data_IF_978143794087
#
_entry.id   IF_978143794087
#
_cell.length_a   1.000
_cell.length_b   1.000
_cell.length_c   1.000
_cell.angle_alpha   90.00
_cell.angle_beta   90.00
_cell.angle_gamma   90.00
#
_symmetry.space_group_name_H-M   'P 1'
#
loop_
_entity.id
_entity.type
_entity.pdbx_description
1 polymer ?
#
# COMPACT_ATOMS: atom_id res chain seq x y z
N UNK A 1 22.57 -15.64 -2.44
CA UNK A 1 22.76 -14.43 -1.12
C UNK A 1 23.25 -14.40 -0.05
N UNK A 2 24.25 -13.78 0.61
CA UNK A 2 24.77 -13.95 1.74
C UNK A 2 24.23 -13.75 2.83
N UNK A 3 24.40 -14.10 4.06
CA UNK A 3 23.74 -13.04 5.47
C UNK A 3 23.53 -11.85 5.48
N UNK A 4 24.66 -11.10 4.52
CA UNK A 4 24.43 -9.82 4.41
C UNK A 4 23.63 -9.30 3.83
N UNK A 5 22.52 -9.43 3.39
CA UNK A 5 21.25 -9.44 2.67
C UNK A 5 20.16 -8.88 3.31
N UNK A 6 19.88 -9.73 4.13
CA UNK A 6 19.20 -9.66 5.44
C UNK A 6 18.67 -8.38 6.16
N UNK A 7 17.55 -7.98 5.76
CA UNK A 7 16.97 -6.70 6.64
C UNK A 7 17.17 -7.33 8.08
N UNK A 8 17.73 -5.94 9.25
CA UNK A 8 17.71 -6.40 10.59
C UNK A 8 16.69 -6.27 10.98
N UNK A 9 16.17 -6.78 12.47
CA UNK A 9 15.38 -7.24 13.02
C UNK A 9 14.53 -5.43 13.09
N UNK A 10 15.33 -4.36 13.54
CA UNK A 10 14.98 -3.13 13.49
C UNK A 10 14.24 -2.70 12.05
N UNK A 11 14.74 -3.08 10.55
CA UNK A 11 14.40 -2.55 9.60
C UNK A 11 13.17 -3.72 9.23
N UNK A 12 13.08 -4.80 9.94
CA UNK A 12 11.81 -5.71 9.34
C UNK A 12 10.58 -5.00 10.12
N UNK A 13 10.92 -4.28 11.37
CA UNK A 13 9.84 -3.87 12.40
C UNK A 13 9.32 -2.30 11.53
N UNK A 14 10.25 -1.88 10.95
CA UNK A 14 9.81 -0.52 10.41
C UNK A 14 9.14 -0.64 9.36
N UNK A 15 9.54 -1.66 8.20
CA UNK A 15 8.73 -2.29 7.22
C UNK A 15 7.47 -2.91 7.27
N UNK A 16 7.36 -3.41 8.50
CA UNK A 16 5.92 -3.65 8.91
C UNK A 16 5.10 -2.71 9.74
N UNK A 17 5.56 -1.71 9.74
CA UNK A 17 4.40 -0.71 10.56
C UNK A 17 4.41 0.17 9.03
N UNK A 18 5.32 0.58 8.62
CA UNK A 18 4.89 0.88 7.17
C UNK A 18 4.11 0.68 6.47
N UNK A 19 3.69 -0.67 6.21
CA UNK A 19 2.78 -1.43 5.31
C UNK A 19 1.75 -1.51 6.36
N UNK A 20 1.77 -1.50 7.18
CA UNK A 20 0.34 -1.58 8.71
C UNK A 20 -0.22 0.10 7.93
N UNK A 21 0.51 1.26 7.86
CA UNK A 21 0.06 2.71 7.81
C UNK A 21 -0.55 2.75 6.47
N UNK A 22 0.36 1.89 5.72
CA UNK A 22 -0.22 1.96 4.17
C UNK A 22 -2.14 1.34 4.10
N UNK A 23 -2.02 0.06 4.43
CA UNK A 23 -2.97 -0.57 4.57
C UNK A 23 -4.13 0.46 4.69
N UNK A 24 -3.94 0.83 6.47
CA UNK A 24 -5.01 1.73 7.32
C UNK A 24 -5.17 2.77 6.30
N UNK A 25 -4.28 3.50 5.80
CA UNK A 25 -4.45 5.40 5.31
C UNK A 25 -5.48 4.58 3.96
N UNK A 26 -5.07 3.77 2.96
CA UNK A 26 -5.49 3.12 1.74
C UNK A 26 -6.73 2.34 1.74
N UNK A 27 -7.12 1.25 2.28
CA UNK A 27 -8.21 0.20 2.45
C UNK A 27 -8.88 0.54 3.33
N UNK A 28 -8.98 1.11 4.71
CA UNK A 28 -9.80 1.22 5.71
C UNK A 28 -10.04 2.15 5.62
N UNK A 29 -9.56 3.65 5.68
CA UNK A 29 -9.63 4.76 5.83
C UNK A 29 -10.21 5.24 3.95
N UNK A 30 -9.52 4.61 3.33
CA UNK A 30 -9.93 5.09 1.82
C UNK A 30 -9.11 6.82 1.71
N UNK A 31 -8.45 6.95 2.20
CA UNK A 31 -7.65 8.36 2.52
C UNK A 31 -6.53 8.11 1.44
N UNK A 32 -6.25 8.60 -0.08
CA UNK A 32 -5.28 8.29 -0.63
C UNK A 32 -4.58 9.08 -0.38
N UNK A 33 -4.84 10.42 -0.41
CA UNK A 33 -3.62 11.57 0.19
C UNK A 33 -2.46 10.96 1.15
N UNK A 34 -3.35 10.53 2.48
CA UNK A 34 -2.33 9.85 3.53
C UNK A 34 -1.44 8.68 3.18
N UNK A 35 -1.75 7.24 2.15
CA UNK A 35 -1.93 6.48 1.51
C UNK A 35 -0.12 6.67 0.73
N UNK A 36 -0.69 7.47 0.18
CA UNK A 36 0.23 8.06 -1.41
C UNK A 36 1.52 8.25 -0.51
N UNK A 37 1.77 8.72 0.72
CA UNK A 37 2.82 8.95 1.17
C UNK A 37 4.03 7.51 1.27
N UNK A 38 3.17 6.79 1.73
CA UNK A 38 4.19 5.55 1.66
C UNK A 38 4.66 4.73 0.29
N UNK A 39 4.30 5.18 -0.49
CA UNK A 39 4.34 4.95 -1.77
C UNK A 39 5.79 5.65 -2.18
N UNK A 40 6.75 4.67 -3.09
CA UNK A 40 7.92 5.06 -3.85
C UNK A 40 7.75 5.41 -4.84
N UNK A 41 8.53 5.61 -5.99
CA UNK A 41 8.25 6.03 -7.15
C UNK A 41 7.45 5.21 -8.27
N UNK A 42 7.70 4.18 -7.98
CA UNK A 42 6.81 3.19 -8.35
C UNK A 42 6.00 2.39 -7.94
N UNK A 43 4.90 1.63 -8.30
CA UNK A 43 4.04 0.52 -7.87
C UNK A 43 3.54 -0.02 -8.64
N UNK A 44 4.22 -1.22 -8.22
CA UNK A 44 3.67 -2.32 -9.65
C UNK A 44 2.41 -3.21 -8.60
N UNK A 45 1.63 -3.39 -9.45
CA UNK A 45 0.78 -4.30 -8.91
C UNK A 45 0.81 -5.60 -9.68
N UNK A 46 0.54 -6.76 -8.97
CA UNK A 46 0.99 -7.38 -9.45
C UNK A 46 -0.39 -8.89 -9.99
N UNK A 47 -1.76 -8.07 -9.59
CA UNK A 47 -2.66 -8.13 -10.42
C UNK A 47 -3.23 -7.60 -11.50
N UNK A 48 -3.15 -8.66 -12.50
CA UNK A 48 -3.10 -7.89 -13.93
C UNK A 48 -4.10 -7.53 -14.58
N UNK A 49 -5.18 -7.22 -13.91
CA UNK A 49 -6.38 -6.62 -13.93
C UNK A 49 -6.77 -5.24 -13.79
N UNK A 50 -5.92 -4.52 -12.86
CA UNK A 50 -5.26 -3.75 -12.09
C UNK A 50 -4.07 -3.02 -12.74
N UNK A 51 -4.26 -1.74 -13.07
CA UNK A 51 -3.32 -0.69 -13.20
C UNK A 51 -2.33 -0.75 -12.38
N UNK A 52 -0.85 -1.00 -12.91
CA UNK A 52 -0.01 0.03 -12.36
C UNK A 52 0.46 1.36 -11.50
N UNK A 53 1.26 1.50 -11.26
CA UNK A 53 1.35 3.63 -10.82
C UNK A 53 1.00 3.79 -9.39
N UNK A 54 1.26 5.00 -8.90
CA UNK A 54 0.33 5.86 -8.11
C UNK A 54 -0.98 5.77 -8.44
N UNK A 55 -1.01 5.92 -9.73
CA UNK A 55 -2.66 6.52 -10.50
C UNK A 55 -3.64 5.15 -10.60
N UNK A 56 -3.14 4.39 -11.01
CA UNK A 56 -3.54 2.73 -10.41
C UNK A 56 -4.34 2.43 -9.01
N UNK A 57 -3.19 2.81 -7.97
CA UNK A 57 -3.79 2.77 -6.48
C UNK A 57 -4.78 3.50 -6.59
N UNK A 58 -5.12 4.96 -6.87
CA UNK A 58 -5.82 6.43 -6.86
C UNK A 58 -6.79 5.72 -6.76
N UNK A 59 -6.84 5.50 -8.41
CA UNK A 59 -8.36 5.00 -9.24
C UNK A 59 -8.88 3.38 -7.99
N UNK A 60 -8.23 2.86 -7.55
CA UNK A 60 -8.67 1.30 -6.46
C UNK A 60 -9.27 2.00 -5.42
N UNK A 61 -8.69 2.91 -4.96
CA UNK A 61 -9.08 3.71 -3.29
C UNK A 61 -11.07 4.19 -3.88
N UNK A 62 -10.47 5.41 -5.19
CA UNK A 62 -12.36 5.62 -5.43
C UNK A 62 -13.02 4.48 -6.05
N UNK A 63 -12.77 3.43 -6.17
CA UNK A 63 -13.24 2.59 -6.36
C UNK A 63 -13.89 1.80 -4.67
N UNK A 64 -13.18 1.50 -4.46
CA UNK A 64 -13.33 0.71 -2.57
C UNK A 64 -14.57 1.90 -2.25
N UNK A 65 -14.49 3.34 -2.09
CA UNK A 65 -15.49 4.43 -1.85
C UNK A 65 -16.67 4.30 -2.54
N UNK A 66 -16.73 3.73 -3.95
CA UNK A 66 -18.10 3.88 -4.59
C UNK A 66 -18.68 2.39 -4.12
N UNK A 67 -18.05 1.45 -4.06
CA UNK A 67 -18.70 0.05 -4.24
C UNK A 67 -18.64 -0.48 -2.90
N UNK A 68 -17.67 -0.25 -2.14
CA UNK A 68 -17.48 -1.10 -0.95
C UNK A 68 -17.44 -0.09 0.47
N UNK A 69 -18.46 0.95 0.42
CA UNK A 69 -17.82 1.94 1.25
C UNK A 69 -17.46 1.68 3.05
N UNK A 70 -18.39 0.52 3.62
CA UNK A 70 -18.14 -0.43 4.66
C UNK A 70 -16.75 -1.27 5.05
N UNK A 71 -16.24 -1.45 3.70
CA UNK A 71 -15.11 -2.54 4.08
C UNK A 71 -14.16 -2.22 5.06
N UNK A 72 -13.83 -2.22 5.77
CA UNK A 72 -12.83 -2.27 6.83
C UNK A 72 -12.49 -3.13 8.01
N UNK A 73 -10.79 -3.24 7.96
CA UNK A 73 -10.49 -4.33 8.62
C UNK A 73 -9.61 -4.07 10.10
#
# INVERSE_FOLDING_TARGET
>A
MSNADQPSAAQIKENKQTVLAFYEAGLNQKDFAAASQYLGPYYKQHNPRAADGIEGFHNFINFLKANVPHLAW
#
